data_IF_985445944412
#
_entry.id   IF_985445944412
#
_cell.length_a   1.000
_cell.length_b   1.000
_cell.length_c   1.000
_cell.angle_alpha   90.00
_cell.angle_beta   90.00
_cell.angle_gamma   90.00
#
_symmetry.space_group_name_H-M   'P 1'
#
loop_
_entity.id
_entity.type
_entity.pdbx_description
1 polymer ?
#
# COMPACT_ATOMS: atom_id res chain seq x y z
N UNK A 1 73.09 1.91 -13.11
CA UNK A 1 72.99 1.81 -11.67
C UNK A 1 71.75 2.61 -11.13
N UNK A 2 70.74 2.21 -10.49
CA UNK A 2 70.14 0.68 -9.87
C UNK A 2 68.33 1.11 -10.28
N UNK A 3 67.67 0.06 -10.77
CA UNK A 3 67.27 -1.52 -10.27
C UNK A 3 66.13 -0.88 -8.93
N UNK A 4 65.30 -1.35 -9.32
CA UNK A 4 64.24 -2.13 -8.30
C UNK A 4 63.18 -1.22 -7.35
N UNK A 5 61.94 -1.31 -6.90
CA UNK A 5 60.67 -2.48 -7.35
C UNK A 5 60.14 -2.49 -6.02
N UNK A 6 58.65 -2.96 -6.73
CA UNK A 6 57.39 -3.37 -5.55
C UNK A 6 57.61 -3.02 -4.31
N UNK A 7 56.37 -2.23 -4.30
CA UNK A 7 55.43 -3.21 -3.08
C UNK A 7 54.13 -1.65 -2.51
N UNK A 8 53.15 -2.39 -2.78
CA UNK A 8 52.29 -3.43 -2.65
C UNK A 8 51.44 -2.72 -1.45
N UNK A 9 49.88 -1.63 -1.84
CA UNK A 9 48.70 -2.00 -0.78
C UNK A 9 47.85 -2.11 -1.93
N UNK A 10 47.01 -3.13 -2.49
CA UNK A 10 45.62 -2.82 -2.59
C UNK A 10 44.87 -1.94 -1.40
N UNK A 11 44.48 -0.54 -1.72
CA UNK A 11 43.54 0.20 -1.44
C UNK A 11 42.20 -0.45 -2.07
N UNK A 12 42.10 -2.00 -0.83
CA UNK A 12 40.64 -1.95 -1.26
C UNK A 12 39.28 -1.19 -0.92
N UNK A 13 39.61 0.04 -1.34
CA UNK A 13 38.46 0.61 -1.20
C UNK A 13 37.25 0.43 -1.42
N UNK A 14 36.50 -0.23 -0.40
CA UNK A 14 35.55 -0.91 -0.54
C UNK A 14 34.29 0.36 -1.70
N UNK A 15 34.01 0.09 -2.50
CA UNK A 15 33.11 0.55 -3.13
C UNK A 15 32.01 -0.15 -2.25
N UNK A 16 31.78 0.10 -0.79
CA UNK A 16 30.26 0.23 -0.30
C UNK A 16 29.36 0.75 -1.39
N UNK A 17 28.77 0.27 -2.20
CA UNK A 17 27.55 0.32 -2.53
C UNK A 17 26.78 0.78 -1.69
N UNK A 18 26.99 1.81 -0.94
CA UNK A 18 25.75 2.15 -0.28
C UNK A 18 24.27 2.20 -1.07
N UNK A 19 23.92 1.35 -1.29
CA UNK A 19 22.01 1.31 -1.15
C UNK A 19 21.73 2.30 -0.13
N UNK A 20 21.56 3.16 -0.28
CA UNK A 20 20.45 4.00 0.47
C UNK A 20 19.22 3.81 0.46
N UNK A 21 18.90 2.98 1.68
CA UNK A 21 18.00 2.06 2.22
C UNK A 21 17.02 2.96 2.91
N UNK A 22 16.03 3.85 2.60
CA UNK A 22 14.81 4.18 2.73
C UNK A 22 14.96 5.75 3.45
N UNK A 23 14.97 6.56 2.72
CA UNK A 23 13.86 8.16 2.81
C UNK A 23 12.65 8.22 2.59
N UNK A 24 12.59 7.31 1.80
CA UNK A 24 11.33 7.28 0.53
C UNK A 24 10.76 5.44 0.82
N UNK A 25 9.33 5.88 1.10
CA UNK A 25 8.67 4.51 1.57
C UNK A 25 8.22 3.61 0.41
N UNK A 26 7.71 2.52 0.93
CA UNK A 26 8.03 1.69 0.16
C UNK A 26 6.88 1.49 -0.77
N UNK A 27 5.88 2.42 -1.57
CA UNK A 27 4.72 2.54 -2.28
C UNK A 27 5.52 4.29 -3.14
N UNK A 28 6.28 4.56 -3.11
CA UNK A 28 6.82 5.66 -3.85
C UNK A 28 7.80 5.47 -4.93
N UNK A 29 8.05 4.32 -5.71
CA UNK A 29 8.46 4.23 -6.99
C UNK A 29 7.61 4.28 -8.02
N UNK A 30 8.15 4.42 -9.00
CA UNK A 30 7.15 4.98 -10.65
C UNK A 30 5.61 3.88 -10.68
N UNK A 31 6.45 2.69 -10.73
CA UNK A 31 5.27 1.75 -10.74
C UNK A 31 4.25 1.55 -10.18
N UNK A 32 4.97 1.97 -8.63
CA UNK A 32 3.62 1.80 -7.02
C UNK A 32 2.75 2.79 -7.47
N UNK A 33 3.52 4.34 -7.90
CA UNK A 33 2.66 5.22 -7.93
C UNK A 33 1.48 5.19 -8.88
N UNK A 34 1.93 4.94 -10.10
CA UNK A 34 1.13 4.78 -11.21
C UNK A 34 -0.64 3.49 -10.69
N UNK A 35 0.13 2.18 -10.51
CA UNK A 35 -0.54 1.44 -9.90
C UNK A 35 -2.15 2.36 -8.72
N UNK A 36 -1.64 3.10 -8.00
CA UNK A 36 -1.97 3.57 -7.00
C UNK A 36 -2.95 4.72 -7.57
N UNK A 37 -2.70 5.27 -9.03
CA UNK A 37 -3.46 6.24 -9.49
C UNK A 37 -4.44 5.85 -10.24
N UNK A 38 -4.73 4.60 -9.72
CA UNK A 38 -5.79 3.94 -10.93
C UNK A 38 -6.89 3.59 -10.56
N UNK A 39 -8.21 3.94 -11.30
CA UNK A 39 -9.57 3.37 -10.73
C UNK A 39 -9.90 2.43 -9.93
N UNK A 40 -8.62 1.49 -10.18
CA UNK A 40 -9.33 0.03 -9.51
C UNK A 40 -8.62 -0.25 -8.41
N UNK A 41 -7.39 0.26 -7.88
CA UNK A 41 -6.33 0.49 -6.89
C UNK A 41 -7.31 0.30 -5.72
N UNK A 42 -7.88 1.64 -5.60
CA UNK A 42 -8.31 1.86 -4.28
C UNK A 42 -9.76 1.00 -3.69
N UNK A 43 -10.78 0.70 -4.78
CA UNK A 43 -11.57 -0.48 -4.75
C UNK A 43 -10.81 -1.70 -3.97
N UNK A 44 -9.96 -1.94 -4.47
CA UNK A 44 -8.99 -3.20 -4.67
C UNK A 44 -9.00 -3.55 -3.18
N UNK A 45 -8.55 -2.21 -2.76
CA UNK A 45 -7.96 -2.74 -0.43
C UNK A 45 -9.47 -2.83 -0.05
N UNK A 46 -10.40 -2.15 -0.40
CA UNK A 46 -11.53 -2.86 0.27
C UNK A 46 -11.85 -4.16 -0.55
N UNK A 47 -11.72 -4.48 -1.11
CA UNK A 47 -12.20 -5.91 -1.94
C UNK A 47 -11.51 -6.87 -1.59
N UNK A 48 -10.02 -6.94 -1.87
CA UNK A 48 -9.56 -8.06 -1.20
C UNK A 48 -9.54 -7.87 0.40
N UNK A 49 -9.16 -6.82 1.25
CA UNK A 49 -9.87 -7.12 2.42
C UNK A 49 -10.81 -8.05 3.18
N UNK A 50 -12.04 -7.10 2.25
CA UNK A 50 -13.30 -7.76 3.17
C UNK A 50 -13.42 -9.80 2.22
N UNK A 51 -12.66 -9.93 1.13
CA UNK A 51 -12.78 -11.55 0.65
C UNK A 51 -11.66 -12.22 1.71
N UNK A 52 -10.56 -11.83 2.49
CA UNK A 52 -9.68 -11.87 3.49
C UNK A 52 -10.20 -11.52 4.86
N UNK A 53 -10.86 -11.56 5.02
CA UNK A 53 -11.87 -10.90 6.32
C UNK A 53 -10.50 -10.00 7.27
N UNK A 54 -9.94 -9.43 6.04
CA UNK A 54 -8.87 -8.47 7.18
C UNK A 54 -8.00 -9.08 7.18
N UNK A 55 -7.17 -10.47 6.63
CA UNK A 55 -5.97 -11.27 6.77
C UNK A 55 -5.00 -10.14 5.82
N UNK A 56 -3.76 -10.18 7.06
CA UNK A 56 -3.12 -9.30 6.23
C UNK A 56 -2.10 -10.22 5.17
N UNK A 57 -1.92 -11.58 5.42
CA UNK A 57 -1.28 -12.55 4.10
C UNK A 57 -2.13 -12.91 2.80
N UNK A 58 -3.98 -12.84 3.37
CA UNK A 58 -4.83 -12.91 1.83
C UNK A 58 -4.91 -11.88 1.18
N UNK A 59 -4.67 -10.81 1.97
CA UNK A 59 -4.75 -8.87 1.35
C UNK A 59 -4.15 -9.16 0.69
N UNK A 60 -2.45 -9.26 0.84
CA UNK A 60 -1.85 -8.65 0.52
C UNK A 60 -1.51 -9.45 -1.29
N UNK A 61 -1.52 -11.33 -0.84
CA UNK A 61 -1.41 -12.06 -1.90
C UNK A 61 -2.66 -11.15 -3.13
N UNK A 62 -4.03 -11.01 -2.59
CA UNK A 62 -5.08 -10.58 -3.42
C UNK A 62 -4.84 -9.37 -4.16
N UNK A 63 -3.48 -8.55 -3.71
CA UNK A 63 -3.40 -7.28 -4.05
C UNK A 63 -2.30 -7.31 -5.27
N UNK A 64 -1.72 -8.27 -5.34
CA UNK A 64 -0.41 -9.05 -5.91
C UNK A 64 -0.90 -9.22 -7.31
N UNK A 65 -1.90 -10.29 -6.96
CA UNK A 65 -2.35 -10.85 -7.74
C UNK A 65 -3.05 -9.84 -8.75
N UNK A 66 -3.54 -8.72 -8.86
CA UNK A 66 -4.08 -7.95 -9.74
C UNK A 66 -3.22 -6.81 -10.59
N UNK A 67 -4.10 -6.66 -11.37
CA UNK A 67 -3.22 -5.41 -12.17
C UNK A 67 -3.58 -4.08 -12.34
N UNK A 68 -3.42 -2.92 -12.18
CA UNK A 68 -4.19 -1.37 -11.80
C UNK A 68 -3.55 -1.03 -13.53
N UNK A 69 -4.57 -0.40 -14.08
CA UNK A 69 -4.38 0.22 -15.17
C UNK A 69 -3.08 -0.57 -15.91
N UNK A 70 -3.16 -2.09 -15.99
CA UNK A 70 -1.82 -2.67 -16.66
C UNK A 70 -0.46 -2.72 -15.35
N UNK A 71 -0.20 -2.00 -14.65
CA UNK A 71 0.71 -1.89 -13.96
C UNK A 71 0.64 -2.50 -12.51
N UNK A 72 1.75 -3.16 -11.82
CA UNK A 72 1.31 -3.90 -10.46
C UNK A 72 2.12 -3.51 -9.27
N UNK A 73 1.74 -3.37 -8.44
CA UNK A 73 2.22 -2.95 -7.06
C UNK A 73 3.20 -3.98 -6.83
N UNK A 74 4.66 -3.34 -5.48
CA UNK A 74 5.35 -3.75 -5.89
C UNK A 74 5.12 -4.87 -4.39
N UNK A 75 5.77 -5.76 -3.84
CA UNK A 75 5.84 -6.54 -2.65
C UNK A 75 5.66 -5.86 -1.67
N UNK A 76 6.57 -5.27 -0.98
CA UNK A 76 6.80 -4.15 -0.02
C UNK A 76 5.41 -3.33 0.28
N UNK A 77 4.77 -2.42 -1.02
CA UNK A 77 3.73 -1.51 -0.89
C UNK A 77 2.55 -2.74 -0.76
N UNK A 78 2.69 -3.38 -1.33
CA UNK A 78 1.03 -4.56 -0.69
C UNK A 78 1.25 -4.83 0.33
N UNK A 79 2.19 -4.93 1.27
CA UNK A 79 2.63 -5.39 2.37
C UNK A 79 1.73 -4.08 3.42
N UNK A 80 2.22 -2.87 3.43
CA UNK A 80 1.93 -1.59 3.26
C UNK A 80 0.14 -1.78 3.40
N UNK A 81 -0.29 -1.71 2.52
CA UNK A 81 -1.78 -1.53 2.21
C UNK A 81 -2.43 -2.85 3.62
N UNK A 82 -2.01 -4.06 3.06
CA UNK A 82 -2.64 -5.20 3.88
C UNK A 82 -2.42 -5.13 5.10
N UNK A 83 -1.43 -4.45 5.60
CA UNK A 83 -1.00 -4.24 7.05
C UNK A 83 -2.19 -3.26 7.47
N UNK A 84 -2.96 -2.11 6.99
CA UNK A 84 -3.61 -1.29 7.37
C UNK A 84 -4.76 -2.17 7.28
N UNK A 85 -4.94 -2.52 6.21
CA UNK A 85 -6.26 -3.58 6.19
C UNK A 85 -6.31 -4.45 7.79
N UNK A 86 -5.37 -5.30 7.65
CA UNK A 86 -5.31 -5.83 9.06
C UNK A 86 -5.61 -5.19 10.05
N UNK A 87 -4.87 -4.38 10.49
CA UNK A 87 -5.11 -3.48 11.34
C UNK A 87 -6.76 -2.90 11.45
N UNK A 88 -7.38 -2.52 10.47
CA UNK A 88 -8.50 -2.10 10.73
C UNK A 88 -9.55 -3.08 11.03
N UNK A 89 -9.46 -4.25 10.26
CA UNK A 89 -10.38 -5.37 11.13
C UNK A 89 -10.33 -6.31 12.21
N UNK A 90 -8.86 -5.77 12.73
CA UNK A 90 -8.87 -5.76 14.21
C UNK A 90 -9.18 -5.01 15.74
N UNK A 91 -9.00 -3.92 14.96
CA UNK A 91 -8.95 -2.26 15.83
C UNK A 91 -10.15 -1.72 15.67
N UNK A 92 -11.09 -1.71 14.51
CA UNK A 92 -12.39 -0.96 13.85
C UNK A 92 -13.32 -1.89 13.59
N UNK A 93 -13.17 -3.62 14.00
CA UNK A 93 -14.15 -4.32 13.54
C UNK A 93 -15.37 -3.62 13.63
N UNK A 94 -15.81 -3.29 15.25
CA UNK A 94 -16.78 -2.55 15.60
C UNK A 94 -17.47 -1.66 14.88
N UNK A 95 -16.83 -0.49 14.21
CA UNK A 95 -17.22 0.47 13.18
C UNK A 95 -17.58 0.20 12.17
N UNK A 96 -16.81 -1.14 11.56
CA UNK A 96 -16.52 -1.30 10.34
C UNK A 96 -17.73 -2.43 9.59
N UNK A 97 -18.45 -2.81 11.35
CA UNK A 97 -18.99 -4.08 11.00
C UNK A 97 -20.96 -3.93 9.93
N UNK A 98 -21.04 -2.90 9.80
CA UNK A 98 -22.32 -2.35 9.15
C UNK A 98 -21.41 -1.52 7.61
N UNK A 99 -20.52 -1.84 7.50
CA UNK A 99 -19.59 -1.42 6.13
C UNK A 99 -18.67 -0.61 5.86
N UNK A 100 -17.56 -1.43 5.17
CA UNK A 100 -16.44 -0.09 5.40
C UNK A 100 -16.16 0.87 4.61
N UNK A 101 -16.71 1.46 3.81
CA UNK A 101 -17.09 2.97 3.50
C UNK A 101 -18.02 4.06 4.58
N UNK A 102 -18.63 3.47 5.72
CA UNK A 102 -19.20 4.06 6.45
C UNK A 102 -17.92 5.32 7.50
N UNK A 103 -18.31 6.41 7.77
CA UNK A 103 -17.73 7.41 8.25
C UNK A 103 -16.80 6.79 9.80
N UNK A 104 -17.67 6.35 10.24
CA UNK A 104 -17.15 5.67 11.72
C UNK A 104 -16.24 4.81 11.16
N UNK A 105 -16.12 4.00 10.29
CA UNK A 105 -14.91 2.85 10.06
C UNK A 105 -14.05 3.72 9.22
N UNK A 106 -14.11 4.70 8.44
CA UNK A 106 -13.72 5.18 7.83
C UNK A 106 -12.42 6.19 8.77
N UNK A 107 -12.92 6.62 9.57
CA UNK A 107 -12.64 7.70 10.52
C UNK A 107 -11.47 6.83 11.52
N UNK A 108 -12.00 5.59 12.03
CA UNK A 108 -11.44 4.74 13.26
C UNK A 108 -10.07 4.33 12.40
N UNK A 109 -10.37 3.39 10.99
CA UNK A 109 -8.91 3.06 10.04
C UNK A 109 -8.20 4.34 10.12
N UNK A 110 -8.47 5.53 9.64
CA UNK A 110 -7.23 6.55 9.38
C UNK A 110 -6.69 6.85 10.93
N UNK A 111 -7.63 6.75 11.83
CA UNK A 111 -6.71 7.30 13.04
C UNK A 111 -6.51 6.45 13.82
N UNK A 112 -6.69 5.03 13.78
CA UNK A 112 -6.01 4.24 14.31
C UNK A 112 -4.66 3.16 13.43
N UNK A 113 -5.13 3.03 12.16
CA UNK A 113 -4.19 2.40 11.56
C UNK A 113 -3.38 3.18 10.13
N UNK A 114 -3.65 4.44 9.79
CA UNK A 114 -3.02 5.62 9.11
C UNK A 114 -2.01 5.73 9.02
N UNK A 115 -1.10 6.40 10.55
CA UNK A 115 0.25 6.64 10.95
C UNK A 115 0.99 5.31 10.61
N UNK A 116 0.83 4.13 10.43
CA UNK A 116 2.10 3.16 9.99
C UNK A 116 1.58 2.98 8.46
N UNK A 117 0.55 2.77 8.17
CA UNK A 117 0.07 3.03 6.15
C UNK A 117 0.93 3.83 5.80
N UNK A 118 1.19 5.50 6.71
CA UNK A 118 1.41 6.53 5.84
C UNK A 118 3.52 6.23 6.02
N UNK A 119 3.66 5.95 7.14
CA UNK A 119 5.22 5.31 7.65
C UNK A 119 5.64 4.35 6.80
N UNK A 120 4.89 3.21 6.06
CA UNK A 120 5.46 2.41 5.49
C UNK A 120 5.57 2.44 4.21
N UNK A 121 4.61 3.25 3.60
CA UNK A 121 4.53 3.51 2.53
C UNK A 121 5.00 4.33 1.81
N UNK A 122 5.28 5.76 2.69
CA UNK A 122 6.15 6.99 2.26
C UNK A 122 5.21 7.91 1.70
N UNK A 123 3.50 7.30 1.79
CA UNK A 123 2.20 8.41 1.20
C UNK A 123 1.90 9.38 2.54
N UNK A 124 0.84 9.79 2.09
CA UNK A 124 0.21 11.01 2.99
C UNK A 124 -1.50 10.40 2.82
N UNK A 125 -2.25 11.50 3.89
CA UNK A 125 -3.67 11.20 4.01
C UNK A 125 -4.10 12.03 1.96
N UNK A 126 -3.67 12.93 1.89
CA UNK A 126 -3.96 13.18 0.48
C UNK A 126 -3.43 13.14 -0.97
N UNK A 127 -2.29 11.50 -0.52
CA UNK A 127 -1.75 11.03 -1.50
C UNK A 127 -2.05 9.53 -2.05
N UNK A 128 -2.56 9.21 -0.50
CA UNK A 128 -3.05 7.89 -0.52
C UNK A 128 -4.23 7.82 -1.30
N UNK A 129 -4.41 6.46 -1.62
CA UNK A 129 -5.61 6.01 -2.84
C UNK A 129 -7.02 5.73 -1.82
N UNK A 130 -7.99 6.57 -2.04
CA UNK A 130 -9.34 6.20 -0.94
C UNK A 130 -10.15 5.07 -1.60
N UNK A 131 -10.16 4.04 -0.58
CA UNK A 131 -10.72 2.91 -0.87
C UNK A 131 -12.16 2.94 -0.63
N UNK A 132 -12.38 3.87 -0.61
CA UNK A 132 -14.18 4.41 -0.86
C UNK A 132 -14.76 5.26 -2.04
N UNK A 133 -13.58 6.20 -2.67
CA UNK A 133 -13.88 7.05 -3.32
C UNK A 133 -15.00 6.87 -4.08
N UNK A 134 -16.28 7.68 -4.35
CA UNK A 134 -17.22 6.76 -4.93
C UNK A 134 -16.90 7.74 -6.66
N UNK A 135 -15.90 7.89 -6.96
CA UNK A 135 -15.81 8.56 -8.28
C UNK A 135 -14.81 7.64 -8.92
N UNK A 136 -14.49 6.74 -7.97
CA UNK A 136 -13.32 5.84 -8.76
C UNK A 136 -14.17 4.12 -8.60
N UNK A 137 -15.13 3.70 -8.52
CA UNK A 137 -15.87 2.83 -8.18
C UNK A 137 -16.15 1.68 -9.39
N UNK A 138 -15.34 0.98 -9.42
CA UNK A 138 -15.61 -0.77 -10.51
C UNK A 138 -17.37 -0.87 -10.08
N UNK A 139 -17.59 -1.06 -11.33
CA UNK A 139 -19.14 -1.27 -11.90
C UNK A 139 -20.17 -2.20 -10.64
N UNK A 140 -19.66 -2.96 -10.19
CA UNK A 140 -20.26 -4.09 -9.57
C UNK A 140 -21.01 -3.51 -7.81
N UNK A 141 -20.41 -2.57 -7.26
CA UNK A 141 -20.91 -1.90 -6.07
C UNK A 141 -21.80 -1.12 -6.02
N UNK A 142 -22.35 -0.55 -6.99
CA UNK A 142 -23.35 1.04 -7.57
C UNK A 142 -24.98 0.25 -7.32
N UNK A 143 -25.30 -0.88 -7.34
CA UNK A 143 -26.70 -1.37 -6.55
C UNK A 143 -27.85 -1.11 -5.02
N UNK A 144 -26.20 -0.80 -4.23
CA UNK A 144 -27.06 -1.29 -2.67
C UNK A 144 -27.18 0.32 -1.74
N UNK A 145 -27.46 1.36 -2.56
CA UNK A 145 -27.67 2.30 -1.78
C UNK A 145 -29.08 3.44 -2.44
N UNK A 146 -29.19 3.12 -3.71
CA UNK A 146 -30.42 4.24 -4.28
C UNK A 146 -31.70 3.67 -3.95
N UNK A 147 -32.16 2.59 -2.42
CA UNK A 147 -33.39 1.85 -2.43
C UNK A 147 -34.32 2.62 -1.09
N UNK A 148 -33.85 3.96 -0.57
CA UNK A 148 -33.80 3.85 0.72
C UNK A 148 -34.79 5.35 0.56
N UNK A 149 -35.11 6.05 -0.51
CA UNK A 149 -36.24 7.36 -0.61
C UNK A 149 -36.90 6.84 -1.85
N UNK A 150 -38.24 5.89 -1.56
CA UNK A 150 -39.27 6.09 -1.99
C UNK A 150 -40.27 5.33 -1.14
#
# INVERSE_FOLDING_TARGET
MRTMLLTGFLSMYSMALVTFGDQGGACINESDLEALKSASFGPAISTCGSRHVGAKEGTKRCLLDNTYDGKSVSEACADCFASAVSCGAVNCWSSCMWGNCRDACRKCSTSSCGADLYSCSGLDFDTAPDPCDPSKKPRAASEASEAVVA
#
